data_IF_492280383969
#
_entry.id   IF_492280383969
#
_cell.length_a   1.000
_cell.length_b   1.000
_cell.length_c   1.000
_cell.angle_alpha   90.00
_cell.angle_beta   90.00
_cell.angle_gamma   90.00
#
_symmetry.space_group_name_H-M   'P 1'
#
loop_
_entity.id
_entity.type
_entity.pdbx_description
1 polymer ?
#
# COMPACT_ATOMS: atom_id res chain seq x y z
N UNK A 1 -7.44 -6.56 -12.45
CA UNK A 1 -6.05 -7.14 -11.88
C UNK A 1 -4.73 -6.90 -12.52
N UNK A 2 -3.99 -6.10 -12.32
CA UNK A 2 -2.69 -5.58 -12.54
C UNK A 2 -1.53 -7.35 -12.17
N UNK A 3 -1.85 -8.07 -11.41
CA UNK A 3 -1.02 -9.36 -10.79
C UNK A 3 -1.35 -9.31 -9.02
N UNK A 4 -0.57 -10.01 -8.56
CA UNK A 4 -0.41 -10.05 -6.97
C UNK A 4 0.50 -9.14 -6.37
N UNK A 5 -0.39 -8.59 -5.25
CA UNK A 5 0.83 -8.30 -4.09
C UNK A 5 0.90 -9.14 -2.79
N UNK A 6 1.91 -9.51 -2.88
CA UNK A 6 2.34 -11.04 -1.85
C UNK A 6 2.81 -10.34 -0.57
N UNK A 7 2.00 -9.62 0.56
CA UNK A 7 2.36 -9.34 1.75
C UNK A 7 2.44 -10.63 2.82
N UNK A 8 3.49 -10.27 3.08
CA UNK A 8 4.38 -11.45 4.01
C UNK A 8 4.24 -12.92 3.27
N UNK A 9 4.73 -13.82 3.56
CA UNK A 9 5.07 -14.15 5.05
C UNK A 9 6.34 -13.79 5.53
N UNK A 10 7.42 -13.69 5.43
CA UNK A 10 8.48 -13.40 5.07
C UNK A 10 8.50 -11.62 5.90
N UNK A 11 7.42 -11.75 7.36
CA UNK A 11 7.68 -10.15 7.78
C UNK A 11 7.85 -10.62 9.45
N UNK A 12 8.71 -9.76 10.03
CA UNK A 12 8.52 -9.65 11.87
C UNK A 12 7.63 -10.18 12.31
N UNK A 13 7.55 -11.39 12.70
CA UNK A 13 6.14 -11.67 13.64
C UNK A 13 5.93 -10.37 15.08
N UNK A 14 7.20 -9.70 15.44
CA UNK A 14 6.82 -8.81 16.20
C UNK A 14 5.88 -7.38 15.63
N UNK A 15 5.88 -7.54 14.74
CA UNK A 15 5.25 -6.26 13.91
C UNK A 15 3.94 -7.05 13.13
N UNK A 16 3.43 -8.48 13.59
CA UNK A 16 3.17 -8.87 12.79
C UNK A 16 1.45 -8.42 12.22
N UNK A 17 0.91 -7.37 13.36
CA UNK A 17 -0.58 -7.06 12.96
C UNK A 17 -1.49 -7.61 12.96
N UNK A 18 -2.41 -7.55 12.03
CA UNK A 18 -3.45 -8.94 11.69
C UNK A 18 -2.71 -9.67 10.54
N UNK A 19 -1.61 -9.91 10.67
CA UNK A 19 -0.92 -11.35 10.25
C UNK A 19 -1.32 -12.47 11.33
N UNK A 20 -1.81 -13.63 10.80
CA UNK A 20 -1.85 -14.89 11.83
C UNK A 20 -0.06 -15.12 11.39
N UNK A 21 0.60 -15.58 12.82
CA UNK A 21 1.19 -15.71 13.57
C UNK A 21 1.93 -17.21 13.29
N UNK A 22 1.14 -18.20 13.06
CA UNK A 22 1.48 -19.48 12.25
C UNK A 22 2.23 -19.60 11.03
N UNK A 23 1.68 -18.82 10.07
CA UNK A 23 1.67 -18.74 8.48
C UNK A 23 3.09 -17.76 8.46
N UNK A 24 3.40 -17.07 9.40
CA UNK A 24 4.49 -16.33 9.53
C UNK A 24 6.10 -17.32 9.61
N UNK A 25 6.80 -17.37 8.13
CA UNK A 25 8.12 -18.15 8.10
C UNK A 25 9.36 -17.53 7.87
N UNK A 26 10.18 -17.78 7.91
CA UNK A 26 11.53 -17.68 7.91
C UNK A 26 11.55 -17.00 6.23
N UNK A 27 12.41 -16.38 6.04
CA UNK A 27 12.90 -16.01 4.78
C UNK A 27 13.27 -16.51 3.65
N UNK A 28 12.63 -17.16 2.71
CA UNK A 28 13.58 -18.06 1.77
C UNK A 28 13.25 -17.39 0.43
N UNK A 29 14.31 -17.26 -0.29
CA UNK A 29 14.15 -17.62 -1.62
C UNK A 29 13.47 -18.36 -2.55
N UNK A 30 13.85 -20.12 -1.77
CA UNK A 30 13.43 -21.20 -2.32
C UNK A 30 11.79 -21.16 -2.45
N UNK A 31 11.35 -21.03 -1.39
CA UNK A 31 9.75 -20.66 -1.23
C UNK A 31 9.34 -19.71 -2.34
N UNK A 32 10.18 -18.31 -2.31
CA UNK A 32 9.56 -17.44 -3.22
C UNK A 32 9.14 -17.59 -4.21
N UNK A 33 10.41 -18.40 -4.96
CA UNK A 33 10.02 -19.35 -6.42
C UNK A 33 9.42 -20.48 -6.53
N UNK A 34 9.03 -21.23 -5.77
CA UNK A 34 7.76 -21.91 -5.77
C UNK A 34 6.24 -20.87 -5.84
N UNK A 35 6.44 -19.98 -5.01
CA UNK A 35 5.51 -18.49 -4.93
C UNK A 35 5.36 -17.87 -6.34
N UNK A 36 6.48 -17.74 -7.05
CA UNK A 36 6.55 -17.16 -8.28
C UNK A 36 6.08 -18.42 -9.67
N UNK A 37 6.48 -19.49 -9.15
CA UNK A 37 5.95 -20.29 -10.45
C UNK A 37 4.88 -21.23 -10.26
N UNK A 38 3.89 -21.29 -9.19
CA UNK A 38 2.46 -21.60 -8.74
C UNK A 38 1.52 -20.14 -9.14
N UNK A 39 2.28 -19.14 -9.08
CA UNK A 39 1.26 -17.81 -9.31
C UNK A 39 1.50 -17.74 -10.83
N UNK A 40 2.01 -18.72 -11.33
CA UNK A 40 1.95 -18.33 -13.20
C UNK A 40 3.01 -16.77 -13.83
N UNK A 41 4.22 -16.24 -12.62
CA UNK A 41 4.07 -15.06 -12.95
C UNK A 41 3.54 -13.99 -12.26
N UNK A 42 2.04 -13.93 -11.62
CA UNK A 42 1.38 -12.82 -11.65
C UNK A 42 2.15 -11.90 -10.28
N UNK A 43 2.62 -12.67 -9.57
CA UNK A 43 3.15 -11.82 -8.23
C UNK A 43 4.17 -10.59 -8.63
N UNK A 44 3.74 -9.42 -8.71
CA UNK A 44 4.48 -8.02 -9.07
C UNK A 44 5.00 -7.28 -7.70
N UNK A 45 4.50 -7.38 -6.36
CA UNK A 45 4.94 -6.73 -5.57
C UNK A 45 4.85 -7.76 -4.17
N UNK A 46 6.08 -7.77 -3.45
CA UNK A 46 6.70 -8.70 -2.17
C UNK A 46 6.87 -8.04 -1.30
N UNK A 47 5.95 -7.75 -0.13
CA UNK A 47 6.26 -7.01 1.42
C UNK A 47 6.65 -7.76 2.59
N UNK A 48 7.89 -7.54 2.77
CA UNK A 48 8.76 -8.07 3.63
C UNK A 48 9.47 -7.46 4.43
N UNK A 49 10.49 -8.14 5.96
CA UNK A 49 10.78 -7.37 6.89
C UNK A 49 12.10 -6.96 6.41
N UNK A 50 13.03 -6.47 5.95
CA UNK A 50 14.29 -6.19 5.61
C UNK A 50 15.62 -6.64 5.91
N UNK A 51 15.54 -6.81 7.55
CA UNK A 51 15.98 -7.25 8.87
C UNK A 51 15.90 -8.45 8.79
N UNK A 52 15.46 -9.40 8.10
CA UNK A 52 15.08 -10.79 8.23
C UNK A 52 16.01 -11.14 6.93
N UNK A 53 16.48 -9.74 6.26
CA UNK A 53 17.14 -10.21 4.63
C UNK A 53 18.94 -10.50 4.91
N UNK A 54 19.71 -11.43 5.50
CA UNK A 54 20.98 -11.31 5.34
C UNK A 54 21.83 -11.30 4.25
N UNK A 55 22.37 -10.08 3.88
CA UNK A 55 23.12 -9.45 2.79
C UNK A 55 22.03 -9.41 1.18
N UNK A 56 20.74 -8.68 1.50
CA UNK A 56 19.63 -8.45 1.36
C UNK A 56 20.14 -9.20 -0.02
N UNK A 57 19.96 -10.17 -0.08
CA UNK A 57 20.16 -11.61 -1.32
C UNK A 57 18.48 -11.79 -2.03
N UNK A 58 17.81 -11.31 -0.56
CA UNK A 58 15.91 -12.00 -1.06
C UNK A 58 15.44 -10.90 -1.61
N UNK A 59 16.04 -9.22 -1.48
CA UNK A 59 15.81 -8.05 -1.85
C UNK A 59 16.07 -7.90 -3.66
N UNK A 60 17.61 -8.25 -3.29
CA UNK A 60 18.40 -8.73 -4.93
C UNK A 60 17.55 -9.55 -5.86
N UNK A 61 16.99 -10.68 -5.31
CA UNK A 61 16.81 -11.87 -5.68
C UNK A 61 15.49 -11.17 -6.64
N UNK A 62 14.53 -10.58 -6.05
CA UNK A 62 12.63 -9.95 -6.66
C UNK A 62 13.75 -8.81 -7.57
N UNK A 63 14.28 -7.88 -6.78
CA UNK A 63 14.37 -7.40 -8.34
C UNK A 63 14.92 -7.37 -9.45
N UNK A 64 16.19 -8.95 -9.56
CA UNK A 64 16.20 -9.35 -10.58
C UNK A 64 15.17 -10.14 -11.34
N UNK A 65 13.85 -10.73 -11.08
CA UNK A 65 12.51 -11.33 -10.92
C UNK A 65 11.77 -10.26 -11.86
N UNK A 66 12.20 -9.31 -11.31
CA UNK A 66 11.28 -7.74 -11.74
C UNK A 66 10.10 -7.84 -10.89
N UNK A 67 10.39 -8.12 -9.71
CA UNK A 67 9.07 -7.88 -8.56
C UNK A 67 10.01 -6.95 -7.72
N UNK A 68 8.82 -5.74 -7.15
CA UNK A 68 9.01 -5.08 -6.32
C UNK A 68 9.25 -4.95 -5.43
N UNK A 69 10.58 -4.98 -4.48
CA UNK A 69 9.97 -5.44 -3.34
C UNK A 69 9.84 -3.86 -2.23
N UNK A 70 9.05 -4.29 -1.21
CA UNK A 70 8.40 -3.12 -0.06
C UNK A 70 8.56 -4.01 1.05
N UNK A 71 8.64 -2.61 1.83
CA UNK A 71 8.91 -2.91 3.04
C UNK A 71 7.57 -2.99 4.10
N UNK A 72 7.34 -3.72 4.99
CA UNK A 72 6.29 -3.84 5.82
C UNK A 72 6.52 -4.90 6.85
N UNK A 73 5.76 -4.75 7.78
CA UNK A 73 5.70 -5.61 9.07
C UNK A 73 7.36 -5.70 9.64
N UNK A 74 7.85 -4.36 10.05
CA UNK A 74 9.46 -4.44 10.07
C UNK A 74 9.69 -3.50 11.12
N UNK A 75 11.26 -4.15 12.07
CA UNK A 75 11.12 -3.71 13.39
C UNK A 75 12.93 -2.99 12.73
N UNK A 76 13.00 -2.93 11.22
CA UNK A 76 14.37 -2.60 11.11
C UNK A 76 14.98 -1.44 11.29
N UNK A 77 16.18 -1.30 11.49
CA UNK A 77 16.79 0.12 11.97
C UNK A 77 17.04 1.18 10.73
N UNK A 78 17.36 2.26 10.18
CA UNK A 78 17.76 2.85 9.55
C UNK A 78 19.09 2.58 8.60
N UNK A 79 19.91 2.26 8.99
CA UNK A 79 20.69 1.62 8.13
C UNK A 79 20.73 0.17 7.14
N UNK A 80 20.11 -0.19 7.81
CA UNK A 80 19.30 -1.75 7.30
C UNK A 80 18.57 -0.99 6.03
N UNK A 81 17.58 0.00 6.25
CA UNK A 81 16.50 0.55 5.29
C UNK A 81 18.07 0.60 4.02
N UNK A 82 18.75 1.63 4.45
CA UNK A 82 19.58 2.25 3.60
C UNK A 82 20.06 1.42 2.86
N UNK A 83 20.69 0.22 3.26
CA UNK A 83 21.18 -0.98 2.86
C UNK A 83 20.31 -1.69 1.17
N UNK A 84 19.25 -2.25 2.02
CA UNK A 84 18.27 -2.51 1.23
C UNK A 84 17.70 -2.06 0.01
N UNK A 85 17.76 -0.35 0.24
CA UNK A 85 17.56 0.80 -0.97
C UNK A 85 19.24 0.51 -1.90
N UNK A 86 20.11 -0.11 -1.16
CA UNK A 86 21.31 -0.05 -2.77
C UNK A 86 21.21 -1.50 -3.18
N UNK A 87 20.28 -2.65 -2.46
CA UNK A 87 19.95 -3.87 -3.70
C UNK A 87 18.56 -3.71 -4.32
N UNK A 88 17.96 -2.66 -4.16
CA UNK A 88 16.83 -2.55 -5.14
C UNK A 88 14.98 -2.57 -4.38
N UNK A 89 15.39 -2.17 -2.76
CA UNK A 89 14.32 -1.64 -2.50
C UNK A 89 13.89 -0.59 -2.89
N UNK A 90 12.58 -0.63 -2.93
CA UNK A 90 11.52 0.41 -3.78
C UNK A 90 10.32 0.95 -3.70
N UNK A 91 9.74 0.09 -2.49
CA UNK A 91 8.41 0.80 -1.78
C UNK A 91 8.37 0.31 -0.06
N UNK A 92 7.28 1.08 -0.12
CA UNK A 92 7.00 0.61 1.86
C UNK A 92 5.50 0.74 1.98
N UNK A 93 5.27 -0.19 2.34
CA UNK A 93 3.93 -0.82 2.56
C UNK A 93 3.37 -0.13 4.16
N UNK A 94 2.11 0.73 3.63
CA UNK A 94 1.12 1.27 4.92
C UNK A 94 2.01 2.37 6.15
N UNK A 95 2.93 2.73 5.23
CA UNK A 95 3.98 3.37 6.13
C UNK A 95 3.54 3.88 7.70
N UNK A 96 4.20 3.74 8.84
CA UNK A 96 3.84 4.33 10.18
C UNK A 96 2.88 2.64 10.59
N UNK A 97 2.17 1.95 10.15
CA UNK A 97 1.72 1.00 10.75
C UNK A 97 2.41 -0.64 10.67
N UNK A 98 2.66 -1.19 12.20
CA UNK A 98 3.74 -2.15 11.64
C UNK A 98 5.23 -1.76 11.44
N UNK A 99 5.91 -0.58 12.03
CA UNK A 99 6.99 -0.22 11.90
C UNK A 99 7.89 0.34 12.85
N UNK A 100 8.86 0.21 12.88
CA UNK A 100 10.15 0.83 13.97
C UNK A 100 10.06 2.43 13.63
N UNK A 101 9.02 3.32 14.24
CA UNK A 101 8.95 4.23 14.51
C UNK A 101 10.38 5.55 14.51
N UNK A 102 9.55 6.78 14.71
CA UNK A 102 11.04 7.93 14.61
C UNK A 102 11.12 8.05 16.02
N UNK A 103 12.50 7.69 16.17
CA UNK A 103 13.04 8.33 17.33
C UNK A 103 14.60 9.24 17.03
N UNK A 104 14.96 10.53 17.37
CA UNK A 104 15.86 11.54 17.64
C UNK A 104 16.72 10.76 17.00
N UNK A 105 17.73 9.81 17.71
CA UNK A 105 18.76 9.48 18.00
C UNK A 105 18.87 7.81 17.04
N UNK A 106 17.88 7.28 16.51
CA UNK A 106 17.49 6.20 16.01
C UNK A 106 15.92 6.45 15.23
N UNK A 107 16.34 6.68 13.64
CA UNK A 107 15.43 7.32 12.74
C UNK A 107 14.14 5.74 12.77
N UNK A 108 14.82 4.40 12.91
CA UNK A 108 14.35 3.25 12.43
C UNK A 108 13.44 3.17 11.00
N UNK A 109 12.70 2.64 10.41
CA UNK A 109 11.79 2.03 9.52
C UNK A 109 11.17 3.18 8.76
N UNK A 110 10.61 3.74 9.34
CA UNK A 110 9.80 5.18 9.37
C UNK A 110 10.80 6.33 9.01
N UNK A 111 11.37 6.33 9.61
CA UNK A 111 12.57 7.85 9.75
C UNK A 111 13.19 7.71 8.63
N UNK A 112 14.06 6.23 8.04
CA UNK A 112 14.93 5.79 6.56
C UNK A 112 13.26 6.48 5.26
N UNK A 113 12.40 5.69 5.55
CA UNK A 113 10.93 5.77 4.55
C UNK A 113 10.68 7.28 4.19
N UNK A 114 11.16 8.18 5.25
CA UNK A 114 10.71 9.42 5.11
C UNK A 114 11.67 10.12 4.48
N UNK A 115 12.81 9.68 4.98
CA UNK A 115 14.03 10.71 4.21
C UNK A 115 14.53 10.35 3.04
N UNK A 116 14.53 8.95 2.23
CA UNK A 116 14.82 8.09 0.72
C UNK A 116 14.20 8.79 0.24
N UNK A 117 14.37 9.59 -0.97
CA UNK A 117 14.29 10.13 -2.25
C UNK A 117 13.50 9.33 -3.16
N UNK A 118 13.91 7.88 -3.12
CA UNK A 118 14.10 7.06 -4.62
C UNK A 118 12.60 6.11 -3.75
N UNK A 119 12.20 6.13 -2.40
CA UNK A 119 11.39 4.95 -1.92
C UNK A 119 10.36 6.00 -2.11
N UNK A 120 9.05 4.60 -2.62
CA UNK A 120 7.85 5.31 -2.58
C UNK A 120 7.13 4.47 -1.40
N UNK A 121 6.11 5.93 -0.83
CA UNK A 121 5.22 5.63 0.34
C UNK A 121 3.78 4.92 0.28
N UNK A 122 3.53 3.98 0.78
CA UNK A 122 2.29 3.67 0.56
C UNK A 122 1.67 4.03 2.13
N UNK A 123 0.23 5.06 1.69
CA UNK A 123 -0.40 5.32 2.73
C UNK A 123 -2.00 5.10 2.68
N UNK A 124 -2.36 4.37 3.91
CA UNK A 124 -3.69 4.26 4.17
C UNK A 124 -4.24 6.33 4.73
N UNK A 125 -5.15 6.32 3.83
CA UNK A 125 -6.10 7.73 4.09
C UNK A 125 -7.31 7.64 5.11
N UNK A 126 -7.67 6.74 5.41
CA UNK A 126 -8.47 7.29 6.11
C UNK A 126 -8.84 7.87 7.60
N UNK A 127 -8.03 8.48 7.98
CA UNK A 127 -7.67 9.11 9.14
C UNK A 127 -8.18 8.40 10.51
N UNK A 128 -8.15 6.85 10.32
CA UNK A 128 -8.11 6.19 11.60
C UNK A 128 -6.66 5.06 11.49
N UNK A 129 -5.94 4.68 10.63
CA UNK A 129 -4.63 4.15 10.70
C UNK A 129 -3.83 5.21 11.09
N UNK A 130 -4.08 6.15 10.32
CA UNK A 130 -3.05 7.51 10.58
C UNK A 130 -3.76 9.04 10.88
N UNK A 131 -3.39 9.28 11.83
CA UNK A 131 -4.03 10.67 12.29
C UNK A 131 -3.55 11.83 10.71
N UNK A 132 -4.67 12.53 10.65
CA UNK A 132 -4.22 13.72 9.19
C UNK A 132 -3.03 14.26 9.44
N UNK A 133 -2.41 15.04 10.49
CA UNK A 133 -1.07 15.65 10.66
C UNK A 133 0.02 15.17 10.49
N UNK A 134 0.22 13.73 10.39
CA UNK A 134 1.05 12.49 10.12
C UNK A 134 1.13 12.23 8.34
N UNK A 135 -0.10 12.52 7.74
CA UNK A 135 -0.43 11.70 6.40
C UNK A 135 0.31 13.45 6.41
N UNK A 136 0.49 14.52 6.68
CA UNK A 136 0.60 15.76 5.88
C UNK A 136 2.11 15.55 6.50
N UNK A 137 2.30 15.06 7.68
CA UNK A 137 4.15 15.64 7.67
C UNK A 137 4.81 14.45 6.36
N UNK A 138 4.23 13.36 5.92
CA UNK A 138 4.57 12.57 5.35
C UNK A 138 4.59 13.04 3.59
N UNK A 139 3.52 13.87 3.51
CA UNK A 139 3.65 14.22 1.68
C UNK A 139 4.60 15.57 2.28
N UNK A 140 4.87 16.10 3.09
CA UNK A 140 6.24 17.73 3.25
C UNK A 140 7.18 16.71 3.17
N UNK A 141 7.44 15.57 4.23
CA UNK A 141 8.65 15.15 3.86
C UNK A 141 9.00 13.80 2.70
N UNK A 142 8.37 13.69 2.43
CA UNK A 142 8.47 12.86 1.02
C UNK A 142 8.75 13.28 -0.26
N UNK A 143 7.28 13.93 -0.35
CA UNK A 143 6.42 14.86 -1.34
C UNK A 143 5.30 13.86 -1.98
N UNK A 144 4.79 14.68 -2.28
CA UNK A 144 3.43 13.93 -3.59
C UNK A 144 3.88 12.71 -4.67
N UNK A 145 5.21 13.29 -5.03
CA UNK A 145 5.53 12.32 -6.12
C UNK A 145 5.78 10.92 -6.04
N UNK A 146 6.22 10.66 -4.29
CA UNK A 146 7.01 9.54 -3.95
C UNK A 146 5.58 9.14 -2.98
N UNK A 147 4.63 9.38 -2.79
CA UNK A 147 3.35 8.81 -2.13
C UNK A 147 2.73 8.30 -2.61
N UNK A 148 1.94 7.16 -2.25
CA UNK A 148 1.25 6.54 -2.65
C UNK A 148 0.01 6.01 -2.15
N UNK A 149 -1.42 6.44 -2.41
CA UNK A 149 -2.90 6.18 -1.26
C UNK A 149 -3.19 4.59 -1.68
N UNK A 150 -2.91 4.08 -0.62
CA UNK A 150 -3.96 2.78 -0.94
C UNK A 150 -5.11 2.40 0.20
N UNK A 151 -5.95 2.21 -0.04
CA UNK A 151 -6.82 1.40 0.61
C UNK A 151 -6.47 0.35 1.82
N UNK A 152 -5.69 -0.70 1.36
CA UNK A 152 -5.68 -1.50 2.29
C UNK A 152 -7.13 -2.48 2.82
N UNK A 153 -7.52 -1.86 2.03
CA UNK A 153 -9.13 -2.52 1.98
C UNK A 153 -9.54 -4.23 1.96
N UNK A 154 -10.02 -5.17 3.17
CA UNK A 154 -10.44 -6.15 3.49
C UNK A 154 -11.61 -6.42 2.81
N UNK A 155 -12.42 -7.63 2.82
CA UNK A 155 -13.78 -8.09 2.31
C UNK A 155 -15.09 -6.96 2.54
N UNK A 156 -14.95 -6.60 3.94
CA UNK A 156 -16.27 -4.97 4.48
C UNK A 156 -15.76 -4.12 3.54
N UNK A 157 -15.17 -3.53 2.95
CA UNK A 157 -14.91 -2.40 2.15
C UNK A 157 -16.04 -2.17 1.36
N UNK A 158 -17.04 -1.38 1.44
CA UNK A 158 -18.35 -0.90 1.07
C UNK A 158 -19.56 -1.57 1.20
N UNK A 159 -19.83 -2.31 2.81
CA UNK A 159 -20.04 -3.45 3.27
C UNK A 159 -20.79 -2.68 4.96
N UNK A 160 -21.75 -2.96 4.89
CA UNK A 160 -22.52 -2.90 6.34
C UNK A 160 -21.54 -3.43 7.77
N UNK A 161 -21.77 -2.46 8.71
CA UNK A 161 -21.16 -2.88 9.95
C UNK A 161 -21.45 -4.66 10.27
N UNK A 162 -20.53 -5.64 11.46
CA UNK A 162 -20.44 -6.63 10.64
C UNK A 162 -19.31 -7.49 11.23
N UNK A 163 -19.17 -8.99 11.32
CA UNK A 163 -18.31 -9.97 11.18
C UNK A 163 -17.76 -10.40 9.94
N UNK A 164 -16.36 -10.29 9.81
CA UNK A 164 -15.76 -10.92 8.22
C UNK A 164 -14.41 -11.54 9.07
N UNK A 165 -13.80 -12.19 7.32
CA UNK A 165 -12.49 -13.05 7.51
C UNK A 165 -11.64 -12.56 7.31
N UNK A 166 -11.02 -12.38 7.87
CA UNK A 166 -9.00 -11.60 6.68
C UNK A 166 -8.46 -12.99 7.57
N UNK A 167 -7.94 -13.89 6.21
CA UNK A 167 -6.94 -14.73 5.96
C UNK A 167 -7.32 -15.65 7.47
N UNK A 168 -8.58 -16.22 7.57
CA UNK A 168 -8.62 -17.04 8.83
C UNK A 168 -8.90 -16.45 10.49
N UNK A 169 -8.57 -14.51 10.15
CA UNK A 169 -9.20 -13.95 11.61
C UNK A 169 -10.33 -13.45 11.42
N UNK A 170 -11.03 -13.81 12.39
CA UNK A 170 -12.07 -13.03 12.42
C UNK A 170 -12.26 -11.57 13.30
N UNK A 171 -12.48 -10.56 12.26
CA UNK A 171 -12.49 -9.25 12.03
C UNK A 171 -13.93 -8.62 12.53
N UNK A 172 -14.23 -7.88 13.40
CA UNK A 172 -14.90 -6.82 13.44
C UNK A 172 -15.36 -5.48 13.16
N UNK A 173 -16.25 -5.26 12.65
CA UNK A 173 -16.27 -4.15 11.71
C UNK A 173 -17.34 -3.22 12.43
N UNK A 174 -17.44 -1.92 12.90
CA UNK A 174 -17.81 -1.02 13.39
C UNK A 174 -17.67 0.25 12.93
N UNK A 175 -19.07 1.24 12.87
CA UNK A 175 -18.58 2.49 12.25
C UNK A 175 -16.84 2.45 11.34
N UNK A 176 -16.89 1.83 9.84
CA UNK A 176 -16.47 1.73 8.95
C UNK A 176 -14.78 1.49 9.79
N UNK A 177 -14.68 0.85 11.42
CA UNK A 177 -13.00 0.62 11.43
C UNK A 177 -13.24 -0.89 11.43
N UNK A 178 -12.28 -1.72 10.92
CA UNK A 178 -11.92 -3.17 11.16
C UNK A 178 -11.33 -3.57 11.92
N UNK A 179 -11.76 -4.44 13.20
CA UNK A 179 -10.52 -4.61 14.11
C UNK A 179 -10.62 -6.11 14.75
N UNK A 180 -9.68 -6.29 15.04
CA UNK A 180 -9.56 -8.15 15.59
C UNK A 180 -10.19 -8.15 17.15
N UNK A 181 -10.05 -9.02 17.37
CA UNK A 181 -11.03 -8.87 19.10
C UNK A 181 -9.88 -8.54 19.97
N UNK A 182 -8.92 -8.65 19.79
CA UNK A 182 -7.62 -8.20 20.45
C UNK A 182 -7.48 -6.41 20.73
N UNK A 183 -8.37 -5.77 19.47
CA UNK A 183 -8.79 -4.50 19.34
C UNK A 183 -7.51 -4.05 18.48
N UNK A 184 -6.76 -4.70 18.08
CA UNK A 184 -5.80 -4.00 16.83
C UNK A 184 -6.51 -3.58 15.49
N UNK A 185 -6.19 -2.78 14.61
CA UNK A 185 -6.48 -2.77 13.30
C UNK A 185 -6.52 -3.86 12.67
N UNK A 186 -7.30 -4.34 11.75
CA UNK A 186 -7.08 -5.38 10.89
C UNK A 186 -7.50 -5.18 9.42
N UNK A 187 -6.42 -4.38 8.41
CA UNK A 187 -6.75 -3.97 7.27
C UNK A 187 -8.30 -2.72 7.63
N UNK A 188 -8.40 -1.99 6.09
CA UNK A 188 -9.71 -1.15 6.25
C UNK A 188 -10.80 -1.75 5.68
N UNK A 189 -11.53 -0.51 5.53
CA UNK A 189 -13.02 -0.40 4.69
C UNK A 189 -12.97 0.83 4.01
N UNK A 190 -11.87 0.91 3.83
CA UNK A 190 -11.56 2.56 3.09
C UNK A 190 -11.92 2.16 1.44
N UNK A 191 -12.74 2.83 0.79
CA UNK A 191 -12.71 2.81 -0.76
C UNK A 191 -11.40 4.06 -1.64
N UNK A 192 -11.34 3.73 -2.28
CA UNK A 192 -10.36 4.97 -2.84
C UNK A 192 -10.74 6.37 -3.20
N UNK A 193 -12.01 6.36 -3.63
CA UNK A 193 -12.83 7.82 -3.77
C UNK A 193 -12.70 8.19 -2.17
N UNK A 194 -12.66 7.55 -1.29
CA UNK A 194 -12.63 8.40 -0.05
C UNK A 194 -11.47 8.47 0.64
N UNK A 195 -10.85 7.79 0.12
CA UNK A 195 -9.31 8.19 0.30
C UNK A 195 -8.83 9.68 -0.23
N UNK A 196 -8.81 9.52 -1.30
CA UNK A 196 -8.71 11.09 -2.00
C UNK A 196 -9.81 12.26 -1.88
N UNK A 197 -10.96 12.13 -1.06
CA UNK A 197 -11.67 12.68 -0.59
C UNK A 197 -11.07 13.31 0.48
N UNK A 198 -10.92 12.18 1.52
CA UNK A 198 -9.85 12.82 2.90
C UNK A 198 -9.10 13.51 3.19
N UNK A 199 -8.04 13.23 1.85
CA UNK A 199 -6.51 13.76 1.70
C UNK A 199 -7.05 15.50 1.45
N UNK A 200 -7.70 15.21 0.53
CA UNK A 200 -8.52 17.08 0.50
C UNK A 200 -8.75 18.05 1.10
N UNK A 201 -9.65 17.06 2.01
CA UNK A 201 -11.45 17.80 2.96
C UNK A 201 -10.30 17.86 4.56
N UNK A 202 -9.57 16.57 4.62
CA UNK A 202 -9.37 16.42 5.77
C UNK A 202 -7.52 17.12 6.30
N UNK A 203 -6.75 17.09 4.90
CA UNK A 203 -5.84 17.09 5.23
C UNK A 203 -4.99 18.13 4.24
N UNK A 204 -6.09 18.81 3.43
CA UNK A 204 -5.68 20.08 2.82
C UNK A 204 -4.99 19.98 2.02
N UNK A 205 -4.63 19.11 1.40
CA UNK A 205 -4.17 18.53 -0.08
C UNK A 205 -4.51 18.62 -1.33
N UNK A 206 -3.91 19.54 -1.95
CA UNK A 206 -4.62 19.70 -3.54
C UNK A 206 -4.93 18.54 -4.33
N UNK A 207 -6.24 18.69 -5.16
CA UNK A 207 -6.96 17.43 -5.62
C UNK A 207 -5.70 17.18 -7.21
N UNK A 208 -4.86 17.87 -7.33
CA UNK A 208 -3.81 17.25 -8.32
C UNK A 208 -2.67 16.21 -7.84
N UNK A 209 -2.76 16.77 -6.48
CA UNK A 209 -1.63 16.05 -5.60
C UNK A 209 -2.23 15.06 -5.22
N UNK A 210 -3.32 14.54 -4.48
CA UNK A 210 -4.09 13.88 -4.39
C UNK A 210 -4.29 12.54 -5.17
N UNK A 211 -5.09 13.20 -6.72
CA UNK A 211 -5.08 12.14 -7.90
C UNK A 211 -4.13 11.46 -8.23
N UNK A 212 -2.61 12.18 -8.06
CA UNK A 212 -1.74 11.59 -8.36
C UNK A 212 -0.93 10.59 -7.74
N UNK A 213 -1.09 10.81 -6.66
CA UNK A 213 -1.22 9.18 -5.29
C UNK A 213 -2.02 8.14 -5.74
N UNK A 214 -3.09 8.48 -5.80
CA UNK A 214 -3.92 7.64 -6.15
C UNK A 214 -4.25 7.00 -7.70
N UNK A 215 -2.87 7.50 -8.51
CA UNK A 215 -3.52 7.06 -9.88
C UNK A 215 -1.71 6.86 -10.94
N UNK A 216 -1.28 8.20 -10.49
CA UNK A 216 -0.02 8.69 -11.53
C UNK A 216 1.57 7.30 -10.41
N UNK A 217 1.42 7.63 -9.61
CA UNK A 217 2.53 6.98 -8.42
C UNK A 217 2.27 5.70 -8.60
N UNK A 218 1.06 5.40 -8.19
CA UNK A 218 1.54 3.74 -8.88
C UNK A 218 1.63 2.86 -10.33
N UNK A 219 1.10 3.91 -10.86
CA UNK A 219 1.53 3.50 -12.00
C UNK A 219 3.41 3.54 -12.49
N UNK A 220 3.69 4.36 -12.05
CA UNK A 220 5.13 4.62 -12.09
C UNK A 220 5.58 3.72 -11.54
N UNK A 221 5.65 3.21 -9.83
CA UNK A 221 5.75 2.48 -9.55
C UNK A 221 5.89 1.12 -10.14
N UNK A 222 4.86 0.51 -10.76
CA UNK A 222 4.39 -0.50 -11.28
C UNK A 222 5.15 -0.34 -12.94
N UNK A 223 6.00 0.70 -13.29
CA UNK A 223 6.18 0.95 -14.61
C UNK A 223 4.96 1.14 -15.69
N UNK A 224 4.06 1.34 -15.62
CA UNK A 224 3.02 1.60 -16.41
C UNK A 224 2.18 3.11 -16.33
N UNK A 225 3.30 3.98 -16.38
CA UNK A 225 3.26 5.34 -16.38
C UNK A 225 3.06 6.00 -17.80
N UNK A 226 3.79 5.16 -18.83
CA UNK A 226 3.69 4.94 -20.45
C UNK A 226 2.41 4.95 -20.60
N UNK A 227 1.43 4.20 -20.39
CA UNK A 227 0.28 3.87 -20.61
C UNK A 227 -0.97 4.32 -20.35
N UNK A 228 -0.86 4.57 -18.84
CA UNK A 228 -2.10 4.91 -17.60
C UNK A 228 -1.33 5.57 -16.72
N UNK A 229 -2.36 6.27 -16.27
CA UNK A 229 -2.01 7.02 -14.48
C UNK A 229 -1.58 8.54 -14.96
N UNK A 230 -2.55 8.78 -15.62
CA UNK A 230 -2.94 10.16 -15.87
C UNK A 230 -3.89 10.46 -17.49
N UNK A 231 -4.14 11.45 -17.13
CA UNK A 231 -4.63 12.13 -19.06
C UNK A 231 -4.10 12.82 -19.52
N UNK A 232 -3.71 11.89 -21.01
CA UNK A 232 -2.78 12.67 -21.48
C UNK A 232 -2.95 11.58 -22.97
N UNK A 233 -3.11 12.68 -23.86
CA UNK A 233 -3.30 12.47 -25.28
C UNK A 233 -2.26 10.75 -25.89
N UNK A 234 -2.79 10.02 -26.13
CA UNK A 234 -2.27 8.80 -26.88
C UNK A 234 -2.04 7.18 -25.48
N UNK A 235 -2.53 7.61 -24.07
CA UNK A 235 -2.63 7.07 -22.89
C UNK A 235 -4.01 6.25 -22.75
N UNK A 236 -4.00 5.27 -22.41
CA UNK A 236 -5.49 4.30 -22.15
C UNK A 236 -6.22 5.00 -21.26
N UNK A 237 -7.42 4.94 -22.30
CA UNK A 237 -8.59 5.56 -21.46
C UNK A 237 -9.24 4.78 -20.42
N UNK A 238 -8.47 4.73 -19.44
CA UNK A 238 -8.94 4.25 -17.58
C UNK A 238 -9.08 5.50 -16.95
N UNK A 239 -10.36 6.08 -16.80
CA UNK A 239 -10.65 7.23 -16.38
C UNK A 239 -11.74 7.00 -15.35
N UNK A 240 -11.95 7.92 -14.31
CA UNK A 240 -13.35 7.66 -12.99
C UNK A 240 -13.40 8.79 -13.45
N UNK A 241 -14.77 9.42 -13.35
CA UNK A 241 -15.64 10.67 -13.42
C UNK A 241 -16.31 10.60 -11.69
N UNK A 242 -15.73 11.59 -11.13
CA UNK A 242 -16.41 11.77 -9.59
C UNK A 242 -17.03 13.11 -9.70
N UNK A 243 -18.75 12.98 -8.84
CA UNK A 243 -19.32 14.11 -8.63
C UNK A 243 -18.88 15.33 -7.51
N UNK A 244 -19.15 16.61 -7.13
CA UNK A 244 -18.38 17.25 -5.75
C UNK A 244 -18.20 16.70 -4.70
N UNK A 245 -19.22 15.50 -4.30
CA UNK A 245 -18.79 14.82 -3.33
C UNK A 245 -17.63 13.67 -3.51
N UNK A 246 -17.37 13.60 -4.00
CA UNK A 246 -16.38 12.51 -4.59
C UNK A 246 -17.10 11.21 -4.51
N UNK A 247 -18.14 10.98 -5.03
CA UNK A 247 -18.83 9.95 -5.23
C UNK A 247 -18.56 9.71 -6.52
N UNK A 248 -18.42 8.41 -7.33
CA UNK A 248 -18.15 7.73 -8.73
C UNK A 248 -19.53 7.88 -9.39
N UNK A 249 -19.07 8.97 -10.14
CA UNK A 249 -20.55 8.77 -11.53
C UNK A 249 -19.97 7.68 -12.45
N UNK A 250 -18.82 7.40 -13.04
CA UNK A 250 -18.45 6.49 -14.17
C UNK A 250 -17.13 6.24 -14.19
N UNK A 251 -17.00 4.69 -14.19
CA UNK A 251 -15.62 4.16 -15.03
C UNK A 251 -15.88 3.65 -15.83
N UNK A 252 -14.86 3.99 -17.04
CA UNK A 252 -14.28 4.39 -18.50
C UNK A 252 -12.94 3.10 -17.85
N UNK A 253 -13.36 1.93 -18.41
CA UNK A 253 -11.54 1.39 -18.91
C UNK A 253 -11.65 0.96 -20.21
N UNK A 254 -10.34 1.05 -20.53
CA UNK A 254 -9.95 1.02 -21.88
C UNK A 254 -10.85 1.90 -22.95
N UNK A 255 -11.49 3.09 -23.04
CA UNK A 255 -12.50 3.46 -23.84
C UNK A 255 -13.83 2.79 -23.49
N UNK A 256 -13.99 1.66 -22.60
CA UNK A 256 -15.54 0.78 -22.44
C UNK A 256 -15.83 1.84 -21.14
N UNK A 257 -16.84 2.34 -20.83
CA UNK A 257 -17.96 2.35 -19.92
C UNK A 257 -18.47 0.78 -19.09
N UNK A 258 -17.81 1.09 -17.75
CA UNK A 258 -18.61 -0.40 -17.20
C UNK A 258 -18.43 -0.01 -15.58
N UNK A 259 -19.05 1.39 -14.90
CA UNK A 259 -19.67 1.47 -14.46
C UNK A 259 -20.36 3.27 -14.75
N UNK A 260 -21.87 3.30 -14.39
CA UNK A 260 -22.84 4.48 -14.40
C UNK A 260 -23.58 4.36 -13.11
N UNK A 261 -23.14 5.30 -12.50
CA UNK A 261 -24.36 5.50 -11.39
C UNK A 261 -25.58 5.41 -11.72
N UNK A 262 -26.32 6.46 -12.55
CA UNK A 262 -27.15 6.24 -13.47
C UNK A 262 -27.78 4.51 -13.66
N UNK A 263 -27.34 3.72 -13.78
CA UNK A 263 -27.62 2.53 -14.78
C UNK A 263 -28.41 1.16 -13.51
N UNK A 264 -28.59 2.19 -11.96
CA UNK A 264 -28.93 1.51 -11.14
C UNK A 264 -30.84 1.85 -10.66
N UNK A 265 -30.87 2.66 -11.51
CA UNK A 265 -33.04 2.85 -11.16
C UNK A 265 -33.99 2.19 -12.45
#
# INVERSE_FOLDING_TARGET
>A
MLGVHLEGPFINAMQKGAQREDLIIPLSVEVMEKFIKESGGLIKIVTYAPELDTDFKFTSFLNDKEIIPSIGHSFADYETIISAIRFGLKSSSHIFNQMKGVHHREPGTVGAILTEKNLFAEIIADCVHVHPAIVNLLVKAKGADKTIIITDAMRAAGLQDGIYDLGGLKVMVKNSEARLESGNLADSTLIMSKAVKNMIEKMSISIEKSVRMASLNPAQLLGLDKDRGSLTPGKRADITILDDNFEVIYTIKKGKVIYSKDYGN
#
